data_IF_145449882385
#
_entry.id   IF_145449882385
#
_cell.length_a   1.000
_cell.length_b   1.000
_cell.length_c   1.000
_cell.angle_alpha   90.00
_cell.angle_beta   90.00
_cell.angle_gamma   90.00
#
_symmetry.space_group_name_H-M   'P 1'
#
loop_
_entity.id
_entity.type
_entity.pdbx_description
1 polymer ?
#
# COMPACT_ATOMS: atom_id res chain seq x y z
N UNK A 1 2.36 -28.89 -3.89
CA UNK A 1 2.45 -28.83 -2.70
C UNK A 1 1.45 -27.63 -2.03
N UNK A 2 0.65 -27.80 -1.37
CA UNK A 2 -1.11 -27.22 -0.82
C UNK A 2 0.37 -25.79 0.06
N UNK A 3 0.18 -24.41 0.02
CA UNK A 3 1.06 -23.45 0.91
C UNK A 3 0.66 -24.43 2.39
N UNK A 4 1.45 -24.02 3.38
CA UNK A 4 1.14 -24.34 4.91
C UNK A 4 -0.24 -23.33 5.39
N UNK A 5 -1.32 -23.03 4.52
CA UNK A 5 -1.76 -22.31 4.61
C UNK A 5 -2.80 -22.60 6.20
N UNK A 6 -2.41 -22.08 7.17
CA UNK A 6 -3.55 -21.84 8.39
C UNK A 6 -2.54 -21.74 9.81
N UNK A 7 -1.28 -21.49 9.30
CA UNK A 7 -0.23 -21.31 11.06
C UNK A 7 -0.58 -19.68 10.85
N UNK A 8 -0.73 -18.98 10.36
CA UNK A 8 -0.60 -17.91 10.94
C UNK A 8 -1.47 -17.06 11.78
N UNK A 9 -1.10 -16.81 13.41
CA UNK A 9 -1.82 -16.95 14.49
C UNK A 9 -1.15 -15.30 15.08
N UNK A 10 -2.36 -14.36 15.24
CA UNK A 10 -2.21 -13.04 16.29
C UNK A 10 -2.47 -13.58 17.67
N UNK A 11 -2.36 -11.97 18.17
CA UNK A 11 -2.73 -12.14 19.84
C UNK A 11 -3.28 -10.77 19.83
N UNK A 12 -4.15 -10.88 20.75
CA UNK A 12 -5.56 -9.77 20.87
C UNK A 12 -5.78 -9.96 21.90
N UNK A 13 -5.60 -9.01 23.45
CA UNK A 13 -5.96 -8.81 24.80
C UNK A 13 -5.30 -10.33 25.38
N UNK A 14 -3.84 -11.06 25.09
CA UNK A 14 -4.31 -12.10 25.74
C UNK A 14 -4.08 -13.22 25.44
N UNK A 15 -5.29 -13.79 24.08
CA UNK A 15 -5.81 -14.42 23.46
C UNK A 15 -5.24 -14.21 21.95
N UNK A 16 -4.58 -15.89 21.41
CA UNK A 16 -4.17 -15.84 20.35
C UNK A 16 -5.23 -16.10 19.50
N UNK A 17 -5.45 -15.79 18.02
CA UNK A 17 -6.08 -15.92 17.17
C UNK A 17 -5.22 -16.28 15.94
N UNK A 18 -5.92 -17.46 15.40
CA UNK A 18 -5.61 -18.55 13.98
C UNK A 18 -6.33 -17.85 12.71
N UNK A 19 -5.38 -17.52 12.26
CA UNK A 19 -5.99 -16.63 10.67
C UNK A 19 -7.10 -17.74 10.17
N UNK A 20 -8.07 -17.20 9.73
CA UNK A 20 -8.34 -18.33 9.22
C UNK A 20 -8.47 -18.68 7.28
N UNK A 21 -8.34 -19.84 7.15
CA UNK A 21 -7.82 -20.83 6.09
C UNK A 21 -8.79 -20.37 4.85
N UNK A 22 -8.44 -19.59 3.61
CA UNK A 22 -9.02 -19.04 2.86
C UNK A 22 -10.07 -20.00 1.77
N UNK A 23 -10.61 -19.94 1.25
CA UNK A 23 -11.00 -21.10 0.28
C UNK A 23 -10.42 -20.81 -0.71
N UNK A 24 -10.03 -20.11 -1.32
CA UNK A 24 -9.66 -19.27 -2.25
C UNK A 24 -8.62 -18.18 -2.01
N UNK A 25 -7.61 -18.28 -2.94
CA UNK A 25 -6.54 -16.83 -3.58
C UNK A 25 -7.11 -15.75 -2.76
N UNK A 26 -6.50 -14.68 -2.24
CA UNK A 26 -7.35 -13.30 -1.76
C UNK A 26 -6.50 -12.49 -2.28
N UNK A 27 -6.88 -11.13 -2.84
CA UNK A 27 -6.37 -10.44 -2.75
C UNK A 27 -6.88 -8.97 -1.90
N UNK A 28 -5.25 -8.33 -1.35
CA UNK A 28 -5.37 -7.20 -1.31
C UNK A 28 -4.83 -5.97 -2.26
N UNK A 29 -6.07 -5.14 -2.20
CA UNK A 29 -5.99 -4.25 -2.91
C UNK A 29 -5.49 -2.91 -2.58
N UNK A 30 -5.33 -2.74 -1.35
CA UNK A 30 -4.94 -1.66 -0.49
C UNK A 30 -3.82 -1.61 0.53
N UNK A 31 -3.07 -1.21 0.13
CA UNK A 31 -1.76 -1.71 1.75
C UNK A 31 -0.65 -0.67 1.13
N UNK A 32 0.12 -0.11 2.68
CA UNK A 32 1.10 0.70 2.44
C UNK A 32 2.25 0.34 2.88
N UNK A 33 2.90 0.30 1.86
CA UNK A 33 4.37 -0.84 2.13
C UNK A 33 5.18 0.08 2.56
N UNK A 34 5.14 1.19 2.12
CA UNK A 34 6.38 2.16 3.34
C UNK A 34 5.97 2.97 4.18
N UNK A 35 4.77 2.51 4.56
CA UNK A 35 4.23 2.36 6.51
C UNK A 35 4.92 1.56 7.26
N UNK A 36 5.17 0.79 6.48
CA UNK A 36 6.16 -0.12 7.51
C UNK A 36 7.66 0.42 7.71
N UNK A 37 8.39 -0.33 8.56
CA UNK A 37 9.66 0.04 8.87
C UNK A 37 10.72 -1.04 7.60
N UNK A 38 11.58 -0.57 6.81
CA UNK A 38 12.62 -1.35 5.84
C UNK A 38 12.65 -2.37 6.20
N UNK A 39 12.79 -3.15 7.65
CA UNK A 39 13.22 -4.48 7.87
C UNK A 39 11.79 -5.39 8.46
N UNK A 40 10.83 -4.70 8.12
CA UNK A 40 9.52 -5.37 8.46
C UNK A 40 8.89 -5.68 7.52
N UNK A 41 9.17 -4.95 6.53
CA UNK A 41 8.37 -5.40 5.11
C UNK A 41 8.59 -6.93 4.67
N UNK A 42 9.92 -7.45 4.76
CA UNK A 42 9.88 -9.05 4.20
C UNK A 42 8.88 -9.96 4.94
N UNK A 43 9.38 -9.67 6.02
CA UNK A 43 8.31 -10.32 7.27
C UNK A 43 6.96 -10.31 7.07
N UNK A 44 6.25 -8.90 6.93
CA UNK A 44 5.19 -9.02 6.51
C UNK A 44 4.11 -9.35 5.18
N UNK A 45 5.19 -9.48 4.03
CA UNK A 45 4.95 -10.04 3.02
C UNK A 45 4.62 -11.49 2.82
N UNK A 46 6.17 -11.91 3.63
CA UNK A 46 5.88 -13.59 3.38
C UNK A 46 4.49 -13.90 4.76
N UNK A 47 4.15 -13.27 5.92
CA UNK A 47 3.25 -13.17 6.51
C UNK A 47 1.66 -13.31 5.46
N UNK A 48 1.85 -12.19 4.70
CA UNK A 48 0.57 -12.08 4.25
C UNK A 48 0.54 -13.42 3.07
N UNK A 49 1.28 -13.79 2.32
CA UNK A 49 1.41 -14.86 1.68
C UNK A 49 1.08 -16.17 2.33
N UNK A 50 1.45 -16.77 3.68
CA UNK A 50 1.12 -17.24 4.35
C UNK A 50 -0.10 -17.40 4.63
N UNK A 51 -0.58 -16.28 4.73
CA UNK A 51 -2.17 -16.01 5.07
C UNK A 51 -3.08 -16.29 3.99
N UNK A 52 -2.45 -16.45 2.82
CA UNK A 52 -3.53 -16.84 1.53
C UNK A 52 -3.45 -15.77 0.37
N UNK A 53 -2.83 -14.51 0.59
CA UNK A 53 -2.77 -12.96 -0.25
C UNK A 53 -1.97 -14.01 -0.92
N UNK A 54 -2.45 -13.94 -2.24
CA UNK A 54 -1.34 -14.21 -3.54
C UNK A 54 -1.68 -12.68 -4.89
N UNK A 55 -1.82 -11.88 -4.26
CA UNK A 55 -1.65 -10.45 -5.23
C UNK A 55 -2.21 -9.35 -4.03
N UNK A 56 -1.21 -8.32 -3.92
CA UNK A 56 -1.41 -7.50 -3.66
C UNK A 56 -1.23 -5.71 -4.07
N UNK A 57 -1.92 -5.25 -4.03
CA UNK A 57 -1.63 -3.56 -4.34
C UNK A 57 -1.20 -2.98 -3.64
N UNK A 58 -0.07 -2.40 -3.64
CA UNK A 58 0.27 -1.36 -2.57
C UNK A 58 -0.26 0.02 -3.33
N UNK A 59 -0.20 1.22 -2.83
CA UNK A 59 -0.54 2.48 -2.85
C UNK A 59 0.98 3.43 -2.71
N UNK A 60 1.60 4.20 -3.41
CA UNK A 60 2.13 5.03 -3.89
C UNK A 60 1.47 6.48 -3.83
N UNK A 61 1.74 7.52 -2.74
CA UNK A 61 2.07 8.39 -2.62
C UNK A 61 3.25 9.46 -2.82
N UNK A 62 3.46 10.47 -3.58
CA UNK A 62 4.33 10.87 -3.91
C UNK A 62 4.37 12.40 -3.02
N UNK A 63 3.01 12.78 -1.79
CA UNK A 63 3.69 13.65 -1.56
C UNK A 63 3.63 12.94 0.17
N UNK A 64 3.14 11.89 0.40
CA UNK A 64 3.33 11.02 1.69
C UNK A 64 4.43 10.70 1.92
N UNK A 65 4.76 9.80 0.68
CA UNK A 65 5.77 8.91 0.52
C UNK A 65 7.27 9.72 0.39
N UNK A 66 7.12 10.82 0.20
CA UNK A 66 8.15 11.75 -0.34
C UNK A 66 9.46 11.17 -1.13
N UNK A 67 8.86 10.72 -1.84
CA UNK A 67 10.18 9.68 -3.22
C UNK A 67 9.39 10.31 -4.68
N UNK A 68 10.40 10.40 -5.54
CA UNK A 68 10.04 9.84 -7.11
C UNK A 68 9.22 8.48 -7.34
N UNK A 69 7.84 8.69 -8.35
CA UNK A 69 7.80 7.72 -8.93
C UNK A 69 9.09 6.74 -9.49
N UNK A 70 10.04 7.07 -10.22
CA UNK A 70 11.14 6.28 -10.36
C UNK A 70 12.07 6.08 -8.85
N UNK A 71 12.52 6.10 -7.84
CA UNK A 71 12.90 5.98 -6.90
C UNK A 71 11.67 4.41 -6.27
N UNK A 72 10.70 5.39 -6.31
CA UNK A 72 9.54 4.11 -5.56
C UNK A 72 9.89 2.91 -6.46
N UNK A 73 9.68 2.85 -7.92
CA UNK A 73 9.88 1.51 -9.05
C UNK A 73 11.12 0.84 -8.92
N UNK A 74 12.20 1.52 -8.59
CA UNK A 74 13.37 1.14 -7.97
C UNK A 74 13.64 0.49 -7.08
N UNK A 75 12.81 0.71 -6.20
CA UNK A 75 12.84 0.07 -4.83
C UNK A 75 12.26 -1.16 -5.37
N UNK A 76 10.78 -1.37 -5.10
CA UNK A 76 10.08 -2.30 -5.72
C UNK A 76 11.51 -3.40 -6.56
N UNK A 77 11.37 -2.94 -7.51
CA UNK A 77 12.30 -3.99 -8.68
C UNK A 77 13.49 -3.85 -7.50
N UNK A 78 14.52 -3.65 -7.02
CA UNK A 78 15.47 -4.26 -6.33
C UNK A 78 15.16 -4.67 -5.16
N UNK A 79 14.49 -4.57 -4.10
CA UNK A 79 14.15 -4.94 -2.84
C UNK A 79 12.99 -6.00 -2.68
N UNK A 80 12.18 -5.77 -3.66
CA UNK A 80 10.90 -6.19 -3.27
C UNK A 80 10.12 -7.93 -3.72
N UNK A 81 10.50 -7.01 -5.32
CA UNK A 81 10.04 -8.14 -6.16
C UNK A 81 11.14 -9.35 -6.21
N UNK A 82 12.58 -9.27 -6.00
CA UNK A 82 13.46 -10.78 -6.03
C UNK A 82 13.15 -11.99 -4.63
N UNK A 83 12.58 -10.84 -3.81
CA UNK A 83 12.26 -11.99 -2.64
C UNK A 83 11.32 -12.96 -2.97
N UNK A 84 11.87 -14.02 -2.45
CA UNK A 84 10.73 -15.50 -2.36
C UNK A 84 9.60 -15.18 -1.76
N UNK A 85 8.40 -16.96 -2.06
CA UNK A 85 7.08 -16.47 -0.78
C UNK A 85 6.27 -15.72 -0.96
N UNK A 86 6.44 -14.50 -1.55
CA UNK A 86 5.44 -13.05 -1.60
C UNK A 86 4.13 -13.15 -2.40
N UNK A 87 3.22 -12.42 -1.90
CA UNK A 87 2.23 -12.02 -2.99
C UNK A 87 2.76 -11.50 -3.93
N UNK A 88 1.96 -11.79 -5.25
CA UNK A 88 2.58 -11.08 -6.48
C UNK A 88 2.02 -9.42 -5.90
N UNK A 89 3.02 -8.46 -6.40
CA UNK A 89 2.79 -6.94 -5.83
C UNK A 89 3.26 -6.18 -7.08
N UNK A 90 1.94 -5.24 -7.50
CA UNK A 90 1.52 -4.48 -7.86
C UNK A 90 1.02 -3.04 -7.20
N UNK A 91 1.10 -1.53 -7.85
CA UNK A 91 0.82 -0.65 -7.19
C UNK A 91 0.16 0.49 -7.95
N UNK A 92 -0.66 1.16 -7.37
CA UNK A 92 -1.83 2.67 -7.58
C UNK A 92 -1.16 3.63 -7.42
N UNK A 93 -0.43 4.74 -8.19
CA UNK A 93 -0.28 5.86 -7.59
C UNK A 93 -1.05 6.98 -7.74
N UNK A 94 -1.05 7.74 -6.68
CA UNK A 94 -2.08 9.16 -6.17
C UNK A 94 -1.89 9.47 -5.18
N UNK A 95 -2.57 11.01 -4.85
CA UNK A 95 -2.72 11.65 -3.62
C UNK A 95 -3.91 11.36 -2.79
N UNK A 96 -3.78 11.09 -1.56
CA UNK A 96 -4.72 10.90 -0.74
C UNK A 96 -5.21 12.30 -0.42
N UNK A 97 -6.50 12.49 -0.21
CA UNK A 97 -7.05 13.64 0.11
C UNK A 97 -6.57 14.72 0.99
N UNK A 98 -6.20 14.06 2.06
CA UNK A 98 -5.02 15.26 3.00
C UNK A 98 -3.95 15.48 2.41
N UNK A 99 -3.59 15.28 1.05
CA UNK A 99 -2.32 15.98 0.51
C UNK A 99 -2.43 16.87 -0.29
N UNK A 100 -4.29 16.98 -0.55
CA UNK A 100 -4.96 17.87 -1.45
C UNK A 100 -4.20 19.15 -2.21
N UNK A 101 -4.32 19.89 -0.47
CA UNK A 101 -3.66 21.47 -0.72
C UNK A 101 -2.36 21.55 -1.16
N UNK A 102 -1.28 20.29 -1.45
CA UNK A 102 -0.01 20.33 -1.62
C UNK A 102 0.06 20.00 -2.95
N UNK A 103 -0.90 19.82 -3.67
CA UNK A 103 -1.35 19.19 -4.92
C UNK A 103 -0.30 20.16 -6.30
N UNK A 104 0.54 19.96 -6.69
CA UNK A 104 1.12 20.81 -7.70
C UNK A 104 1.50 20.23 -9.07
N UNK A 105 1.97 21.08 -10.19
CA UNK A 105 1.95 20.15 -11.23
C UNK A 105 3.54 19.36 -11.56
N UNK A 106 3.93 19.94 -10.42
CA UNK A 106 5.08 18.46 -10.41
C UNK A 106 4.98 17.05 -9.70
N UNK A 107 3.90 17.29 -8.85
CA UNK A 107 3.29 16.15 -8.25
C UNK A 107 2.51 15.27 -9.44
N UNK A 108 1.67 16.45 -10.44
CA UNK A 108 1.09 15.52 -11.47
C UNK A 108 1.96 14.96 -12.11
N UNK A 109 2.96 15.91 -12.64
CA UNK A 109 3.66 14.96 -13.80
C UNK A 109 4.05 13.88 -12.94
N UNK A 110 4.59 13.58 -11.81
CA UNK A 110 4.93 12.25 -10.98
C UNK A 110 3.85 11.41 -10.59
N UNK A 111 2.59 11.09 -10.59
CA UNK A 111 1.54 10.68 -10.74
C UNK A 111 1.20 10.12 -12.20
N UNK A 112 1.41 10.72 -13.65
CA UNK A 112 1.28 10.76 -14.84
C UNK A 112 1.98 10.22 -15.19
N UNK A 113 3.43 9.72 -14.52
CA UNK A 113 4.95 8.97 -15.13
C UNK A 113 4.59 7.79 -14.25
N UNK A 114 3.78 7.58 -13.35
CA UNK A 114 4.02 6.60 -12.56
C UNK A 114 2.74 5.50 -13.87
N UNK A 115 1.70 5.79 -14.68
CA UNK A 115 1.00 5.42 -15.44
C UNK A 115 2.22 4.61 -16.58
N UNK A 116 3.29 5.19 -17.09
CA UNK A 116 4.10 4.36 -18.09
C UNK A 116 4.87 3.23 -17.48
N UNK A 117 4.80 3.02 -16.11
CA UNK A 117 5.65 1.67 -15.15
C UNK A 117 4.45 0.82 -15.06
N UNK A 118 4.98 -0.68 -15.89
CA UNK A 118 4.23 -1.73 -15.65
C UNK A 118 3.62 -2.68 -14.64
N UNK A 119 4.03 -1.92 -13.27
CA UNK A 119 4.06 -2.25 -12.33
C UNK A 119 2.47 -1.34 -11.68
N UNK A 120 2.33 0.04 -12.30
CA UNK A 120 1.46 0.65 -12.06
C UNK A 120 0.08 0.11 -12.26
N UNK A 121 -0.89 -0.32 -11.77
CA UNK A 121 -2.04 -1.04 -12.56
C UNK A 121 -3.07 0.21 -12.58
N UNK A 122 -2.88 1.08 -12.17
CA UNK A 122 -4.10 2.34 -12.10
C UNK A 122 -3.67 3.97 -10.99
N UNK A 123 -4.63 4.45 -10.94
CA UNK A 123 -5.09 5.88 -9.97
C UNK A 123 -5.38 5.43 -8.91
N UNK A 124 -4.53 5.97 -7.46
CA UNK A 124 -5.33 5.75 -6.84
C UNK A 124 -4.16 5.92 -5.32
N UNK A 125 -4.36 6.48 -4.42
CA UNK A 125 -5.30 7.13 -3.80
C UNK A 125 -5.80 8.22 -4.18
N UNK A 126 -7.17 8.52 -4.17
CA UNK A 126 -7.67 9.74 -4.65
C UNK A 126 -9.03 10.10 -4.32
N UNK A 127 -9.77 10.65 -3.83
CA UNK A 127 -11.19 11.04 -3.27
C UNK A 127 -11.30 12.66 -2.77
N UNK A 128 -12.11 12.89 -2.02
CA UNK A 128 -12.55 14.01 -0.94
C UNK A 128 -13.04 13.26 0.20
N UNK A 129 -12.27 13.79 1.52
CA UNK A 129 -11.97 13.64 2.32
C UNK A 129 -13.00 14.78 3.37
N UNK A 130 -14.47 13.54 3.52
CA UNK A 130 -15.50 15.35 4.70
C UNK A 130 -15.31 14.48 6.03
N UNK A 131 -14.18 13.59 6.86
CA UNK A 131 -14.31 13.17 8.38
C UNK A 131 -13.06 14.55 8.76
N UNK A 132 -14.27 15.01 9.50
CA UNK A 132 -13.54 16.56 10.44
C UNK A 132 -12.99 15.37 11.85
N UNK A 133 -11.73 15.33 11.54
CA UNK A 133 -10.57 15.24 12.90
C UNK A 133 -10.64 16.29 13.92
N UNK A 134 -12.18 16.22 14.95
CA UNK A 134 -12.29 17.20 16.10
C UNK A 134 -10.92 17.94 16.67
N UNK A 135 -9.97 17.11 16.92
CA UNK A 135 -8.75 16.63 17.70
C UNK A 135 -7.60 17.36 17.24
N UNK A 136 -7.45 17.52 15.72
CA UNK A 136 -6.62 18.07 15.51
C UNK A 136 -6.92 19.75 15.16
N UNK A 137 -6.06 20.64 14.92
CA UNK A 137 -6.19 21.94 14.81
C UNK A 137 -6.24 22.09 13.53
N UNK A 138 -6.02 21.62 12.07
CA UNK A 138 -6.39 21.32 10.83
C UNK A 138 -7.39 21.94 10.41
N UNK A 139 -7.37 22.78 9.97
CA UNK A 139 -8.56 23.53 9.18
C UNK A 139 -8.89 22.57 7.77
N UNK A 140 -10.36 22.40 7.45
CA UNK A 140 -10.70 21.16 6.40
C UNK A 140 -10.26 21.79 5.33
N UNK A 141 -9.69 21.38 4.66
CA UNK A 141 -9.19 21.76 3.20
C UNK A 141 -10.70 22.48 2.28
N UNK A 142 -10.51 23.61 1.89
CA UNK A 142 -11.55 23.91 1.39
C UNK A 142 -12.27 22.98 0.49
N UNK A 143 -13.59 22.98 0.19
CA UNK A 143 -14.46 21.96 -0.64
C UNK A 143 -14.27 22.63 -2.01
N UNK A 144 -13.74 23.89 -2.39
CA UNK A 144 -14.01 24.92 -3.78
C UNK A 144 -12.82 24.29 -4.60
N UNK A 145 -13.10 23.33 -4.94
CA UNK A 145 -12.60 23.17 -6.47
C UNK A 145 -13.62 22.57 -7.44
#
# INVERSE_FOLDING_TARGET
MTPNVGRVTFTKKKKTVACPVPLAPLADTHAHLLSFWSNEVPETLERAKVAGIDLLVTVFDPIADKRSVADYSDWLVREILPMQDIPQITYLAGVHPYGAPDYTDDIHAEVVAALDDPLCVGIGEIGLDYHMDYDDDIAPAPHDV
#
